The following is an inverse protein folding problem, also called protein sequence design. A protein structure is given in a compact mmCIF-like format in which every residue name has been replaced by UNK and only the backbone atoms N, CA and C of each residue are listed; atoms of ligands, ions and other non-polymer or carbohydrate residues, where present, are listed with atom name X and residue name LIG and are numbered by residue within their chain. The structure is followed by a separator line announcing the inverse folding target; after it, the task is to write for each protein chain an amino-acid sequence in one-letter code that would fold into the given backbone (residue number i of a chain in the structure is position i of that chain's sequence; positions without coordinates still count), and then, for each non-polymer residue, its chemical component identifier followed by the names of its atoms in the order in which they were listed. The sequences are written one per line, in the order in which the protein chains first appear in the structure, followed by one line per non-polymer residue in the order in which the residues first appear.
data_IF_698317864020
#
_entry.id   IF_698317864020
#
_cell.length_a   1.000
_cell.length_b   1.000
_cell.length_c   1.000
_cell.angle_alpha   90.00
_cell.angle_beta   90.00
_cell.angle_gamma   90.00
#
_symmetry.space_group_name_H-M   'P 1'
#
loop_
_entity.id
_entity.type
_entity.pdbx_description
1 polymer ?
#
# COMPACT_ATOMS: atom_id res chain seq x y z
N UNK A 1 -65.90 -22.65 -25.02
CA UNK A 1 -65.58 -22.43 -23.68
C UNK A 1 -64.09 -23.25 -23.01
N UNK A 2 -63.27 -22.31 -23.41
CA UNK A 2 -62.03 -22.75 -23.14
C UNK A 2 -61.89 -22.40 -21.64
N UNK A 3 -61.01 -23.41 -21.21
CA UNK A 3 -61.06 -23.43 -19.58
C UNK A 3 -59.96 -23.16 -19.23
N UNK A 4 -59.86 -21.73 -18.35
CA UNK A 4 -58.62 -20.93 -18.23
C UNK A 4 -58.00 -21.73 -16.94
N UNK A 5 -56.79 -22.66 -16.94
CA UNK A 5 -55.80 -23.20 -16.47
C UNK A 5 -55.17 -21.99 -15.27
N UNK A 6 -55.12 -22.32 -14.58
CA UNK A 6 -54.78 -21.66 -13.44
C UNK A 6 -53.01 -21.67 -13.77
N UNK A 7 -52.17 -20.77 -13.53
CA UNK A 7 -50.49 -20.54 -14.16
C UNK A 7 -49.64 -20.87 -13.13
N UNK A 8 -48.91 -22.11 -13.69
CA UNK A 8 -48.16 -23.43 -13.10
C UNK A 8 -47.05 -22.37 -12.63
N UNK A 9 -46.87 -22.70 -11.06
CA UNK A 9 -45.66 -22.39 -10.08
C UNK A 9 -44.82 -21.81 -10.95
N UNK A 10 -43.78 -22.81 -12.08
CA UNK A 10 -42.84 -22.53 -12.67
C UNK A 10 -42.77 -20.83 -13.65
N UNK A 11 -43.81 -21.00 -13.97
CA UNK A 11 -44.49 -19.34 -14.64
C UNK A 11 -44.21 -18.37 -14.10
N UNK A 12 -45.02 -18.13 -12.77
CA UNK A 12 -45.42 -17.50 -11.53
C UNK A 12 -43.58 -16.99 -11.08
N UNK A 13 -43.05 -18.14 -11.05
CA UNK A 13 -41.11 -17.48 -10.89
C UNK A 13 -40.59 -17.16 -11.88
N UNK A 14 -40.84 -17.33 -13.34
CA UNK A 14 -39.66 -16.71 -14.43
C UNK A 14 -40.74 -15.26 -14.31
N UNK A 15 -42.25 -14.71 -14.20
CA UNK A 15 -42.81 -13.40 -14.24
C UNK A 15 -41.84 -13.03 -13.43
N UNK A 16 -42.06 -13.43 -12.07
CA UNK A 16 -41.51 -12.86 -10.75
C UNK A 16 -40.10 -12.19 -11.19
N UNK A 17 -39.32 -13.16 -11.67
CA UNK A 17 -37.98 -12.89 -12.34
C UNK A 17 -37.97 -11.49 -13.46
N UNK A 18 -39.08 -11.88 -14.15
CA UNK A 18 -38.53 -10.81 -15.29
C UNK A 18 -39.46 -9.25 -14.89
N UNK A 19 -40.11 -9.11 -13.58
CA UNK A 19 -40.74 -8.28 -13.10
C UNK A 19 -39.88 -7.14 -12.73
N UNK A 20 -38.63 -8.52 -11.49
CA UNK A 20 -37.36 -8.17 -10.54
C UNK A 20 -36.43 -7.98 -11.55
N UNK A 21 -36.28 -8.06 -13.18
CA UNK A 21 -35.03 -7.48 -14.10
C UNK A 21 -35.49 -5.95 -15.07
N UNK A 22 -36.71 -5.68 -14.95
CA UNK A 22 -37.77 -4.55 -15.10
C UNK A 22 -37.44 -3.62 -14.17
N UNK A 23 -37.86 -4.05 -12.73
CA UNK A 23 -37.85 -2.66 -11.94
C UNK A 23 -36.39 -2.43 -11.42
N UNK A 24 -35.54 -3.63 -11.73
CA UNK A 24 -34.03 -3.38 -11.57
C UNK A 24 -33.48 -2.15 -12.68
N UNK A 25 -33.86 -2.25 -14.05
CA UNK A 25 -33.75 -1.66 -14.74
C UNK A 25 -34.29 -0.34 -15.18
N UNK A 26 -35.98 0.25 -14.51
CA UNK A 26 -36.29 1.08 -14.32
C UNK A 26 -35.42 1.89 -12.90
N UNK A 27 -34.86 1.16 -11.95
CA UNK A 27 -34.44 2.00 -11.08
C UNK A 27 -32.69 2.43 -11.41
N UNK A 28 -32.37 1.71 -12.26
CA UNK A 28 -31.10 2.00 -12.97
C UNK A 28 -30.67 3.00 -13.91
N UNK A 29 -32.25 3.42 -14.75
CA UNK A 29 -32.20 4.93 -15.20
C UNK A 29 -32.47 5.69 -14.55
N UNK A 30 -33.05 5.74 -13.36
CA UNK A 30 -33.35 6.88 -12.45
C UNK A 30 -31.34 7.45 -11.55
N UNK A 31 -30.66 6.15 -11.70
CA UNK A 31 -29.49 6.71 -10.94
C UNK A 31 -28.75 7.40 -11.74
N UNK A 32 -28.67 8.80 -10.95
CA UNK A 32 -27.12 10.22 -11.61
C UNK A 32 -26.62 9.49 -12.70
N UNK A 33 -25.93 8.58 -12.23
CA UNK A 33 -24.56 7.59 -12.40
C UNK A 33 -24.73 6.54 -13.87
N UNK A 34 -25.90 6.73 -14.51
CA UNK A 34 -26.52 5.76 -15.25
C UNK A 34 -25.67 6.19 -16.61
N UNK A 35 -24.79 6.58 -16.97
CA UNK A 35 -24.56 6.88 -18.29
C UNK A 35 -24.15 5.82 -19.06
N UNK A 36 -24.58 6.08 -20.72
CA UNK A 36 -24.25 4.99 -21.50
C UNK A 36 -23.42 4.95 -21.53
N UNK A 37 -22.72 3.18 -21.36
CA UNK A 37 -21.42 3.03 -22.08
C UNK A 37 -20.83 3.11 -23.48
N UNK A 38 -20.05 4.24 -23.82
CA UNK A 38 -19.77 4.63 -24.84
C UNK A 38 -18.80 3.69 -25.63
N UNK A 39 -19.86 2.61 -26.71
CA UNK A 39 -19.18 1.91 -27.36
C UNK A 39 -18.56 2.30 -28.52
N UNK A 40 -18.61 3.48 -28.88
CA UNK A 40 -17.72 4.26 -29.99
C UNK A 40 -16.65 5.10 -29.81
N UNK A 41 -16.59 5.43 -28.34
CA UNK A 41 -15.32 6.48 -28.08
C UNK A 41 -14.04 5.35 -28.01
N UNK A 42 -12.66 6.31 -28.63
CA UNK A 42 -11.67 5.25 -28.10
C UNK A 42 -11.33 4.97 -27.26
N UNK A 43 -10.61 3.87 -26.79
CA UNK A 43 -9.93 3.35 -25.30
C UNK A 43 -9.50 4.69 -24.69
N UNK A 44 -8.90 5.65 -25.51
CA UNK A 44 -7.78 6.75 -24.65
C UNK A 44 -9.30 7.83 -23.92
N UNK A 45 -9.82 7.80 -24.80
CA UNK A 45 -11.41 8.83 -24.86
C UNK A 45 -12.10 8.82 -23.98
N UNK A 46 -12.18 7.66 -23.25
CA UNK A 46 -13.19 7.30 -22.12
C UNK A 46 -13.09 8.20 -20.89
N UNK A 47 -14.23 8.30 -20.45
CA UNK A 47 -13.87 9.01 -19.43
C UNK A 47 -13.74 8.57 -18.22
N UNK A 48 -12.67 8.96 -17.33
CA UNK A 48 -12.74 7.63 -16.17
C UNK A 48 -13.68 7.18 -15.27
N UNK A 49 -13.62 6.35 -15.01
CA UNK A 49 -14.98 5.54 -14.31
C UNK A 49 -13.94 4.77 -13.15
N UNK A 50 -14.45 5.44 -11.85
CA UNK A 50 -13.96 5.51 -10.42
C UNK A 50 -14.46 3.95 -10.00
N UNK A 51 -14.07 4.00 -9.03
CA UNK A 51 -13.80 2.20 -8.46
C UNK A 51 -15.55 2.31 -8.20
N UNK A 52 -15.81 3.47 -7.22
CA UNK A 52 -17.05 3.27 -6.37
C UNK A 52 -18.84 3.01 -7.32
N UNK A 53 -18.12 3.57 -8.75
CA UNK A 53 -19.45 3.67 -9.88
C UNK A 53 -19.48 1.62 -10.01
N UNK A 54 -18.17 1.50 -9.88
CA UNK A 54 -18.09 -0.51 -10.13
C UNK A 54 -19.25 -0.93 -9.27
N UNK A 55 -20.49 -2.14 -9.48
CA UNK A 55 -21.06 -3.25 -8.81
C UNK A 55 -20.01 -4.27 -8.49
N UNK A 56 -19.25 -3.72 -7.77
CA UNK A 56 -18.61 -5.44 -7.48
C UNK A 56 -18.97 -5.72 -6.37
N UNK A 57 -18.93 -6.91 -6.27
CA UNK A 57 -18.99 -7.76 -4.98
C UNK A 57 -17.71 -8.11 -4.79
N UNK A 58 -17.11 -7.66 -3.57
CA UNK A 58 -16.34 -7.64 -2.75
C UNK A 58 -15.85 -9.10 -2.09
N UNK A 59 -15.46 -9.63 -2.33
CA UNK A 59 -15.04 -11.03 -1.35
C UNK A 59 -14.17 -11.25 -0.95
N UNK A 60 -13.59 -12.42 -0.16
CA UNK A 60 -12.57 -13.04 0.26
C UNK A 60 -11.18 -13.86 -0.74
N UNK A 61 -10.76 -13.46 -1.29
CA UNK A 61 -9.84 -14.75 -2.39
C UNK A 61 -8.85 -15.31 -1.10
N UNK A 62 -9.90 -16.24 -1.27
CA UNK A 62 -9.96 -17.39 0.01
C UNK A 62 -7.88 -18.13 -0.39
N UNK A 63 -7.35 -18.11 -1.92
CA UNK A 63 -5.68 -18.40 -1.62
C UNK A 63 -5.17 -17.49 -0.98
N UNK A 64 -5.34 -16.42 -1.32
CA UNK A 64 -4.70 -15.10 -0.95
C UNK A 64 -4.39 -15.41 0.42
N UNK A 65 -5.72 -15.25 0.67
CA UNK A 65 -6.16 -15.20 2.72
C UNK A 65 -5.32 -16.18 3.18
N UNK A 66 -5.57 -17.43 2.73
CA UNK A 66 -5.08 -18.69 3.37
C UNK A 66 -3.54 -19.09 3.34
N UNK A 67 -2.97 -18.75 2.02
CA UNK A 67 -1.71 -18.55 1.91
C UNK A 67 -0.22 -17.13 2.77
N UNK A 68 -0.96 -16.36 2.95
CA UNK A 68 -0.78 -15.01 3.42
C UNK A 68 -0.58 -15.09 4.69
N UNK A 69 -2.00 -15.34 5.25
CA UNK A 69 -2.08 -16.04 6.88
C UNK A 69 -1.19 -16.62 7.23
N UNK A 70 -1.20 -18.32 6.71
CA UNK A 70 -0.46 -19.54 7.10
C UNK A 70 0.81 -18.95 7.34
N UNK A 71 1.67 -18.19 6.33
CA UNK A 71 3.06 -17.77 5.90
C UNK A 71 3.30 -16.73 7.42
N UNK A 72 2.61 -16.08 7.42
CA UNK A 72 2.32 -15.31 8.86
C UNK A 72 2.38 -15.69 10.12
N UNK A 73 1.16 -16.70 10.12
CA UNK A 73 1.56 -17.34 11.30
C UNK A 73 2.57 -18.45 11.44
N UNK A 74 3.06 -18.94 10.51
CA UNK A 74 4.19 -19.90 10.58
C UNK A 74 5.71 -19.18 11.07
N UNK A 75 5.78 -17.88 10.55
CA UNK A 75 6.77 -16.61 10.82
C UNK A 75 6.54 -16.56 12.58
N UNK A 76 5.16 -15.96 12.89
CA UNK A 76 5.21 -15.19 14.24
C UNK A 76 5.39 -17.00 15.21
N UNK A 77 5.23 -17.94 14.85
CA UNK A 77 5.36 -19.24 16.01
C UNK A 77 7.09 -19.23 15.82
N UNK A 78 7.78 -19.74 14.75
CA UNK A 78 8.98 -19.67 14.22
C UNK A 78 9.73 -18.27 15.48
N UNK A 79 9.26 -17.12 15.77
CA UNK A 79 9.63 -16.25 16.61
C UNK A 79 9.60 -16.67 18.03
N UNK A 80 8.38 -17.34 17.98
CA UNK A 80 7.97 -17.50 19.66
C UNK A 80 8.85 -19.00 19.99
N UNK A 81 9.01 -19.49 19.15
CA UNK A 81 9.82 -21.02 19.60
C UNK A 81 11.19 -21.01 19.74
N UNK A 82 11.78 -20.26 19.16
CA UNK A 82 12.94 -20.22 18.87
C UNK A 82 13.47 -19.07 17.97
N UNK A 83 13.78 -17.76 19.05
CA UNK A 83 13.92 -16.27 18.90
C UNK A 83 15.30 -16.37 18.39
N UNK A 84 16.33 -17.38 18.72
CA UNK A 84 17.97 -17.51 18.79
C UNK A 84 18.31 -18.05 16.99
N UNK A 85 17.27 -19.10 16.01
CA UNK A 85 16.95 -19.33 14.95
C UNK A 85 16.52 -18.09 14.23
N UNK A 86 15.63 -17.48 14.70
CA UNK A 86 15.03 -16.44 13.85
C UNK A 86 15.74 -15.54 13.13
N UNK A 87 16.94 -14.66 14.06
CA UNK A 87 17.62 -14.16 14.61
C UNK A 87 18.88 -14.29 13.67
N UNK A 88 19.00 -15.77 13.89
CA UNK A 88 20.09 -16.07 12.93
C UNK A 88 19.96 -16.02 11.59
N UNK A 89 18.66 -16.79 11.40
CA UNK A 89 18.47 -17.00 9.25
C UNK A 89 18.25 -15.30 8.75
N UNK A 90 17.52 -14.23 9.97
CA UNK A 90 17.71 -12.56 9.72
C UNK A 90 18.70 -11.88 9.25
N UNK A 91 19.23 -12.33 10.02
CA UNK A 91 20.98 -12.12 9.92
C UNK A 91 21.88 -12.15 8.79
N UNK A 92 21.88 -13.26 8.65
CA UNK A 92 22.39 -14.34 7.01
C UNK A 92 21.46 -13.82 5.91
N UNK A 93 19.80 -13.65 5.86
CA UNK A 93 19.25 -13.25 4.97
C UNK A 93 19.56 -11.81 4.56
N UNK A 94 19.63 -10.61 5.42
CA UNK A 94 20.15 -9.16 5.37
C UNK A 94 21.07 -9.39 4.75
N UNK A 95 22.70 -10.10 5.24
CA UNK A 95 23.89 -9.74 4.99
C UNK A 95 24.44 -10.32 3.73
N UNK A 96 23.50 -11.44 2.96
CA UNK A 96 23.35 -11.66 1.66
C UNK A 96 23.03 -10.51 0.98
N UNK A 97 21.79 -10.48 1.55
CA UNK A 97 20.82 -9.02 0.77
C UNK A 97 21.79 -7.81 0.40
N UNK A 98 22.32 -7.46 1.04
CA UNK A 98 23.23 -6.07 1.16
C UNK A 98 24.37 -6.41 0.27
N UNK A 99 25.06 -7.70 0.41
CA UNK A 99 25.96 -7.75 -0.31
C UNK A 99 26.21 -7.90 -1.49
N UNK A 100 24.65 -8.85 -2.52
CA UNK A 100 24.36 -9.22 -3.81
C UNK A 100 23.20 -7.85 -4.51
N UNK A 101 22.88 -7.48 -3.51
CA UNK A 101 21.41 -6.80 -4.14
C UNK A 101 21.36 -5.07 -3.19
N UNK A 102 22.45 -5.33 -2.90
CA UNK A 102 22.41 -3.61 -1.73
C UNK A 102 22.32 -2.24 -3.28
N UNK A 103 23.20 -2.81 -4.51
CA UNK A 103 23.38 -1.78 -5.27
C UNK A 103 21.64 -1.55 -5.97
N UNK A 104 20.95 -2.53 -5.68
CA UNK A 104 19.38 -2.62 -6.47
C UNK A 104 18.56 -1.20 -5.93
N UNK A 105 18.81 -1.49 -4.23
CA UNK A 105 18.12 -0.60 -3.65
C UNK A 105 17.93 0.69 -3.99
N UNK A 106 19.34 1.33 -3.95
CA UNK A 106 20.22 2.70 -4.48
C UNK A 106 19.50 2.98 -5.82
N UNK A 107 19.62 2.06 -6.75
CA UNK A 107 19.61 1.97 -8.22
C UNK A 107 17.55 2.18 -8.51
N UNK A 108 16.90 1.43 -7.54
CA UNK A 108 15.71 1.61 -7.74
C UNK A 108 15.03 3.36 -7.06
N UNK A 109 15.38 3.47 -5.62
CA UNK A 109 15.28 4.73 -5.08
C UNK A 109 15.46 5.84 -6.44
N UNK A 110 16.65 6.10 -7.18
CA UNK A 110 17.07 6.88 -8.09
C UNK A 110 16.29 6.93 -9.39
N UNK A 111 16.02 5.36 -9.66
CA UNK A 111 14.97 5.69 -10.95
C UNK A 111 13.70 5.88 -10.90
N UNK A 112 13.11 5.69 -9.37
CA UNK A 112 12.05 5.86 -9.27
C UNK A 112 11.72 7.55 -8.78
N UNK A 113 12.45 7.61 -8.35
CA UNK A 113 12.48 9.61 -7.81
C UNK A 113 12.79 10.35 -9.25
N UNK A 114 13.65 10.00 -10.07
CA UNK A 114 13.52 10.50 -11.98
C UNK A 114 12.09 9.91 -12.62
N UNK A 115 11.88 8.84 -12.50
CA UNK A 115 10.78 9.03 -13.03
C UNK A 115 9.47 9.54 -12.62
N UNK A 116 8.92 10.10 -11.51
CA UNK A 116 7.66 10.32 -10.69
C UNK A 116 8.56 11.56 -10.96
N UNK A 117 9.46 12.65 -11.00
CA UNK A 117 9.63 13.68 -11.11
C UNK A 117 9.31 14.18 -13.30
N UNK A 118 9.48 13.39 -13.78
CA UNK A 118 9.43 13.03 -15.06
C UNK A 118 7.97 13.54 -15.50
N UNK A 119 7.01 12.40 -14.58
CA UNK A 119 6.22 12.23 -14.65
C UNK A 119 4.89 13.77 -14.40
N UNK A 120 5.10 13.74 -13.64
CA UNK A 120 4.68 15.26 -12.52
C UNK A 120 5.15 16.23 -13.34
N UNK A 121 6.22 16.38 -14.10
CA UNK A 121 6.79 18.02 -15.00
C UNK A 121 5.84 17.41 -16.51
N UNK A 122 5.25 16.06 -16.95
CA UNK A 122 5.11 15.96 -18.08
C UNK A 122 4.14 16.32 -18.12
N UNK A 123 3.23 16.31 -19.28
CA UNK A 123 1.53 16.34 -19.72
C UNK A 123 1.07 15.45 -19.03
N UNK A 124 1.73 14.26 -18.20
CA UNK A 124 0.90 13.22 -17.78
C UNK A 124 0.65 13.82 -16.16
N UNK A 125 1.09 14.33 -15.57
CA UNK A 125 1.10 14.81 -14.61
C UNK A 125 -0.29 15.84 -14.02
N UNK A 126 -0.64 16.15 -15.51
CA UNK A 126 -2.07 17.14 -15.52
C UNK A 126 -3.30 16.14 -15.31
N UNK A 127 -3.09 15.06 -15.75
CA UNK A 127 -4.17 13.59 -15.70
C UNK A 127 -4.98 14.34 -14.52
N UNK A 128 -6.47 14.33 -13.90
CA UNK A 128 -6.88 14.09 -12.91
C UNK A 128 -7.11 12.74 -12.69
N UNK A 129 -6.63 12.35 -11.34
CA UNK A 129 -6.82 11.08 -10.52
C UNK A 129 -8.61 10.69 -9.94
N UNK A 130 -9.20 10.93 -11.17
CA UNK A 130 -10.69 10.75 -11.10
C UNK A 130 -11.29 10.60 -12.60
N UNK A 131 -12.76 11.20 -12.49
CA UNK A 131 -13.18 11.33 -13.67
C UNK A 131 -12.51 12.94 -14.49
N UNK A 132 -12.78 13.09 -16.01
CA UNK A 132 -12.75 14.18 -16.33
C UNK A 132 -13.34 15.64 -15.58
N UNK A 133 -12.73 16.43 -15.18
CA UNK A 133 -13.67 17.66 -14.44
C UNK A 133 -13.59 17.29 -13.19
N UNK A 134 -13.42 16.45 -12.58
CA UNK A 134 -13.72 15.91 -11.13
C UNK A 134 -12.81 16.64 -10.37
N UNK A 135 -13.57 17.47 -8.73
CA UNK A 135 -13.09 18.27 -8.20
C UNK A 135 -12.18 17.60 -7.32
N UNK A 136 -11.14 17.54 -6.17
CA UNK A 136 -10.85 17.30 -5.06
C UNK A 136 -12.23 17.12 -4.38
N UNK A 137 -11.61 15.82 -3.20
CA UNK A 137 -13.08 16.05 -2.41
C UNK A 137 -12.65 16.62 -1.05
N UNK A 138 -11.36 16.90 -0.84
CA UNK A 138 -10.80 17.65 0.22
C UNK A 138 -10.06 18.95 -0.17
N UNK A 139 -10.28 20.23 0.61
CA UNK A 139 -9.59 20.72 0.25
C UNK A 139 -7.60 20.99 0.61
N UNK A 140 -6.72 21.82 -0.21
CA UNK A 140 -5.54 21.12 -0.66
C UNK A 140 -4.93 21.11 0.76
N UNK A 141 -5.18 22.58 1.63
CA UNK A 141 -5.36 22.28 3.27
C UNK A 141 -5.14 20.98 3.99
N UNK A 142 -6.43 20.00 3.74
CA UNK A 142 -7.02 19.22 4.64
C UNK A 142 -6.03 18.05 4.13
N UNK A 143 -5.74 18.25 2.67
CA UNK A 143 -5.23 17.04 2.14
C UNK A 143 -3.57 16.99 2.62
N UNK A 144 -2.67 18.41 2.42
CA UNK A 144 -1.63 18.23 3.04
C UNK A 144 -1.68 17.94 4.46
N UNK A 145 -2.36 17.96 5.25
CA UNK A 145 -2.29 17.88 6.94
C UNK A 145 -2.64 15.99 7.22
N UNK A 146 -3.74 15.75 6.23
CA UNK A 146 -3.78 14.18 5.98
C UNK A 146 -2.42 13.29 5.96
N UNK A 147 -1.62 13.98 4.83
CA UNK A 147 -0.92 13.39 4.33
C UNK A 147 0.72 13.60 5.59
N UNK A 148 0.95 14.89 6.35
CA UNK A 148 1.46 14.41 7.48
C UNK A 148 0.86 13.75 8.76
N UNK A 149 -0.02 13.73 8.91
CA UNK A 149 -0.54 12.97 9.79
C UNK A 149 -0.33 11.28 9.76
N UNK A 150 -0.44 11.09 7.99
CA UNK A 150 0.29 9.80 7.97
C UNK A 150 1.39 9.33 7.68
N UNK A 151 2.60 10.18 7.63
CA UNK A 151 3.49 9.95 7.30
C UNK A 151 4.44 10.77 8.91
N UNK A 152 4.24 11.40 9.67
CA UNK A 152 4.30 11.19 11.09
C UNK A 152 4.64 10.11 12.12
N UNK A 153 5.14 8.91 11.08
CA UNK A 153 5.40 7.95 12.19
C UNK A 153 6.15 7.57 13.15
N UNK A 154 5.91 6.21 13.84
CA UNK A 154 7.01 6.58 15.22
C UNK A 154 8.81 6.36 14.48
N UNK A 155 8.85 5.66 13.47
CA UNK A 155 10.30 6.09 12.55
C UNK A 155 11.22 7.48 12.99
N UNK A 156 9.94 8.83 12.93
CA UNK A 156 10.69 10.25 13.18
C UNK A 156 10.81 10.33 14.18
N UNK A 157 10.03 9.76 15.72
CA UNK A 157 10.11 9.65 17.13
C UNK A 157 11.35 9.03 17.34
N UNK A 158 11.59 8.02 16.61
CA UNK A 158 12.91 7.21 17.18
C UNK A 158 14.35 7.75 16.43
N UNK A 159 13.96 7.47 15.21
CA UNK A 159 15.25 8.04 14.25
C UNK A 159 15.56 9.34 14.61
N UNK A 160 14.74 10.66 14.57
CA UNK A 160 14.45 11.45 14.70
C UNK A 160 16.08 12.40 15.26
N UNK A 161 16.11 11.47 16.57
CA UNK A 161 17.10 12.20 17.59
C UNK A 161 18.36 11.06 17.58
N UNK A 162 18.22 9.93 16.84
CA UNK A 162 19.03 8.62 17.22
C UNK A 162 20.12 8.62 15.59
N UNK A 163 19.70 8.93 14.90
CA UNK A 163 20.24 8.66 13.41
C UNK A 163 21.19 9.90 12.85
N UNK A 164 20.41 10.75 12.96
CA UNK A 164 21.55 12.05 12.64
C UNK A 164 23.44 12.12 14.07
N UNK A 165 22.60 11.40 15.49
CA UNK A 165 23.81 11.17 16.68
C UNK A 165 24.52 10.32 16.05
N UNK A 166 24.24 8.83 15.23
CA UNK A 166 24.67 7.90 15.02
C UNK A 166 25.59 8.21 13.79
N UNK A 167 25.00 9.14 12.97
CA UNK A 167 26.27 9.78 11.63
C UNK A 167 26.89 10.76 12.20
N UNK A 168 27.06 11.41 13.41
CA UNK A 168 27.76 12.43 13.61
C UNK A 168 28.99 11.04 14.52
N UNK A 169 28.79 10.11 15.17
CA UNK A 169 29.73 9.22 15.80
C UNK A 169 30.34 8.03 14.83
N UNK A 170 29.19 7.74 13.71
CA UNK A 170 29.80 6.81 12.83
C UNK A 170 29.39 7.98 11.32
N UNK A 171 29.98 8.74 10.87
CA UNK A 171 30.07 9.03 9.52
C UNK A 171 30.30 7.87 8.47
N UNK A 172 29.63 8.05 7.15
CA UNK A 172 29.55 7.00 6.23
C UNK A 172 30.81 7.15 6.02
N UNK A 173 31.45 6.18 5.67
CA UNK A 173 32.83 5.83 5.63
C UNK A 173 33.21 6.58 3.98
N UNK A 174 34.57 7.56 3.99
CA UNK A 174 35.39 8.14 3.40
C UNK A 174 34.64 9.86 3.31
N UNK A 175 33.39 10.28 4.17
CA UNK A 175 33.20 10.94 4.14
C UNK A 175 33.79 12.19 5.11
N UNK A 176 34.00 12.20 5.88
CA UNK A 176 34.50 13.11 7.22
C UNK A 176 35.05 12.11 8.43
N UNK A 177 35.65 12.84 9.48
CA UNK A 177 36.08 12.47 10.60
C UNK A 177 34.93 12.19 11.79
N UNK A 178 34.52 11.41 12.43
CA UNK A 178 34.02 11.49 13.79
C UNK A 178 33.99 12.81 14.69
N UNK A 179 32.71 12.96 15.35
CA UNK A 179 33.03 13.80 16.02
C UNK A 179 33.38 15.47 15.80
N UNK A 180 33.33 15.82 14.41
CA UNK A 180 34.22 17.32 13.69
C UNK A 180 32.67 17.98 13.65
N UNK A 181 32.38 19.03 13.15
CA UNK A 181 32.00 20.08 12.59
C UNK A 181 31.70 19.53 11.11
N UNK A 182 32.42 19.08 10.15
CA UNK A 182 32.39 18.33 9.01
C UNK A 182 31.38 16.88 8.77
N UNK A 183 31.84 16.31 9.95
CA UNK A 183 30.89 14.93 10.18
C UNK A 183 29.37 15.20 10.44
N UNK A 184 29.36 16.25 11.33
CA UNK A 184 27.92 16.76 11.79
C UNK A 184 27.02 17.16 10.61
N UNK A 185 27.63 17.85 9.71
CA UNK A 185 27.41 18.28 8.20
C UNK A 185 26.96 17.25 7.42
N UNK A 186 28.01 16.48 7.46
CA UNK A 186 27.89 14.69 6.81
C UNK A 186 26.85 13.89 7.06
N UNK A 187 26.62 13.61 8.46
CA UNK A 187 25.50 12.78 8.93
C UNK A 187 24.17 13.82 9.00
N UNK A 188 23.92 14.89 8.80
CA UNK A 188 22.72 15.18 8.59
C UNK A 188 22.17 15.51 7.19
N UNK A 189 23.25 15.33 6.17
CA UNK A 189 22.95 15.23 4.63
C UNK A 189 22.80 13.74 4.51
N UNK A 190 23.02 13.05 5.01
CA UNK A 190 22.82 11.37 5.13
C UNK A 190 21.25 11.26 5.56
N UNK A 191 20.60 12.11 6.92
CA UNK A 191 19.59 12.09 7.47
C UNK A 191 18.26 12.83 6.50
N UNK A 192 18.96 13.59 5.81
CA UNK A 192 18.11 13.99 4.81
C UNK A 192 17.93 13.35 3.61
N UNK A 193 19.08 12.45 3.31
CA UNK A 193 18.72 11.62 2.27
C UNK A 193 18.08 10.72 2.49
N UNK A 194 17.70 10.21 3.67
CA UNK A 194 17.04 8.70 4.09
C UNK A 194 15.76 9.48 3.86
N UNK A 195 15.39 10.07 4.76
CA UNK A 195 13.78 10.87 5.30
C UNK A 195 13.15 12.36 3.64
N UNK A 196 14.14 12.38 2.93
CA UNK A 196 13.76 13.18 1.81
C UNK A 196 13.07 12.82 0.75
N UNK A 197 13.82 13.33 -0.22
CA UNK A 197 12.89 13.21 -1.62
C UNK A 197 12.35 11.34 -2.17
N UNK A 198 13.48 10.71 -1.87
CA UNK A 198 13.74 9.24 -2.20
C UNK A 198 12.58 8.09 -1.92
N UNK A 199 11.86 8.28 -0.44
CA UNK A 199 11.43 7.65 0.16
C UNK A 199 10.02 7.94 0.00
N UNK A 200 9.92 9.52 -0.33
CA UNK A 200 8.48 10.03 -0.91
C UNK A 200 8.01 9.96 -2.55
N UNK A 201 8.61 9.75 -3.07
CA UNK A 201 8.87 8.96 -4.40
C UNK A 201 8.20 7.99 -4.13
N UNK A 202 9.10 6.88 -3.72
CA UNK A 202 8.30 5.53 -3.81
C UNK A 202 6.95 5.36 -3.33
N UNK A 203 6.91 6.27 -2.39
CA UNK A 203 4.63 6.40 -2.01
C UNK A 203 3.66 7.04 -2.79
N UNK A 204 4.42 8.49 -3.78
CA UNK A 204 3.53 8.86 -4.95
C UNK A 204 3.99 7.75 -5.88
N UNK A 205 4.74 7.10 -6.46
CA UNK A 205 4.81 6.19 -7.68
C UNK A 205 3.61 4.95 -6.86
N UNK A 206 3.79 4.48 -5.59
CA UNK A 206 2.53 3.41 -5.62
C UNK A 206 1.57 3.71 -4.96
N UNK A 207 1.29 4.97 -4.75
CA UNK A 207 -0.04 5.76 -4.56
C UNK A 207 -0.51 6.33 -5.66
N UNK A 208 0.10 7.01 -6.34
CA UNK A 208 -0.14 7.49 -7.59
C UNK A 208 -0.75 6.26 -8.68
N UNK A 209 0.00 5.19 -8.99
CA UNK A 209 -0.25 3.95 -9.25
C UNK A 209 -1.59 2.98 -8.87
N UNK A 210 -1.90 3.12 -8.07
CA UNK A 210 -3.47 2.67 -7.47
C UNK A 210 -4.47 4.00 -7.66
N UNK A 211 -3.79 5.26 -7.58
CA UNK A 211 -5.23 5.91 -7.29
C UNK A 211 -6.01 6.21 -8.88
N UNK A 212 -4.69 5.92 -9.96
CA UNK A 212 -4.56 5.90 -11.76
C UNK A 212 -5.45 4.89 -12.20
N UNK A 213 -5.08 3.53 -11.06
CA UNK A 213 -5.55 2.23 -11.22
C UNK A 213 -7.22 2.24 -10.76
N UNK A 214 -7.35 2.61 -9.99
CA UNK A 214 -9.12 2.53 -8.88
C UNK A 214 -10.14 3.77 -9.77
N UNK A 215 -9.18 4.80 -9.51
CA UNK A 215 -10.23 5.91 -9.88
C UNK A 215 -10.12 6.85 -11.11
N UNK A 216 -9.12 6.12 -12.14
CA UNK A 216 -8.62 6.61 -13.25
C UNK A 216 -9.60 5.59 -14.34
N UNK A 217 -8.63 4.38 -13.62
CA UNK A 217 -9.36 3.22 -14.66
C UNK A 217 -10.35 2.33 -14.01
N UNK A 218 -11.17 2.79 -12.89
CA UNK A 218 -12.09 1.77 -12.43
C UNK A 218 -11.64 0.25 -12.07
N UNK A 219 -10.49 -0.38 -11.58
CA UNK A 219 -10.17 -1.26 -11.28
C UNK A 219 -10.21 -1.45 -9.59
N UNK A 220 -10.00 -3.13 -9.61
CA UNK A 220 -9.81 -3.04 -7.69
C UNK A 220 -8.99 -2.54 -7.46
N UNK A 221 -8.88 -2.51 -6.15
CA UNK A 221 -8.00 -1.56 -5.07
C UNK A 221 -6.94 -3.00 -4.72
N UNK A 222 -6.53 -3.53 -6.04
CA UNK A 222 -5.41 -4.49 -5.76
C UNK A 222 -4.19 -4.42 -6.31
N UNK A 223 -3.37 -4.99 -5.53
CA UNK A 223 -1.62 -4.31 -5.69
C UNK A 223 -1.58 -4.44 -7.62
N UNK A 224 -1.77 -6.30 -7.93
CA UNK A 224 -1.89 -6.70 -8.70
C UNK A 224 -2.79 -6.05 -10.20
N UNK A 225 -3.62 -5.03 -9.77
CA UNK A 225 -4.59 -4.84 -10.25
C UNK A 225 -3.81 -2.99 -11.61
N UNK A 226 -2.78 -3.03 -10.43
CA UNK A 226 -1.58 -1.95 -11.15
C UNK A 226 -1.49 -2.42 -12.59
N UNK A 227 -0.96 -3.57 -12.54
CA UNK A 227 0.13 -4.59 -13.64
C UNK A 227 -0.58 -4.89 -14.71
N UNK A 228 -2.35 -4.30 -14.55
CA UNK A 228 -3.41 -5.54 -15.62
C UNK A 228 -3.26 -4.77 -17.25
N UNK A 229 -2.58 -3.02 -17.01
CA UNK A 229 -1.93 -2.21 -18.19
C UNK A 229 -0.57 -3.16 -19.00
N UNK A 230 0.40 -3.50 -18.41
CA UNK A 230 1.16 -3.74 -18.63
C UNK A 230 1.37 -5.35 -18.73
N UNK A 231 0.63 -6.55 -18.09
CA UNK A 231 0.60 -8.01 -18.55
C UNK A 231 -0.65 -8.57 -18.64
N UNK A 232 -1.61 -7.28 -18.98
CA UNK A 232 -2.97 -7.94 -19.26
C UNK A 232 -3.82 -8.72 -18.14
N UNK A 233 -4.91 -8.32 -18.47
CA UNK A 233 -6.34 -9.01 -17.56
C UNK A 233 -5.66 -10.17 -17.24
N UNK A 234 -5.36 -11.28 -17.61
CA UNK A 234 -5.31 -12.65 -17.37
C UNK A 234 -4.14 -13.11 -16.54
N UNK A 235 -3.35 -12.30 -16.49
CA UNK A 235 -1.98 -12.44 -15.93
C UNK A 235 -2.14 -11.41 -14.28
N UNK A 236 -2.73 -10.21 -14.49
CA UNK A 236 -3.20 -9.87 -13.20
C UNK A 236 -4.27 -10.15 -12.38
N UNK A 237 -5.27 -11.11 -12.94
CA UNK A 237 -6.39 -11.91 -12.37
C UNK A 237 -6.07 -13.28 -11.92
N UNK A 238 -5.19 -13.24 -12.89
CA UNK A 238 -4.03 -15.16 -12.17
C UNK A 238 -3.44 -15.42 -11.25
N UNK A 239 -2.61 -16.26 -11.30
CA UNK A 239 -1.77 -16.53 -10.16
C UNK A 239 -0.86 -15.70 -10.23
N UNK A 240 -0.35 -15.10 -11.33
CA UNK A 240 0.85 -14.37 -11.04
C UNK A 240 0.15 -12.58 -10.06
N UNK A 241 -0.85 -12.05 -10.32
CA UNK A 241 -1.22 -11.59 -9.76
C UNK A 241 -2.06 -11.50 -8.45
N UNK A 242 -2.07 -13.23 -7.94
CA UNK A 242 -1.96 -13.37 -6.43
C UNK A 242 -1.03 -13.56 -5.85
N UNK A 243 0.27 -13.66 -6.25
CA UNK A 243 1.69 -13.83 -5.64
C UNK A 243 1.14 -12.36 -5.56
N UNK A 244 1.58 -11.45 -6.59
CA UNK A 244 1.97 -9.74 -6.24
C UNK A 244 0.73 -9.20 -4.72
N UNK A 245 -0.46 -9.72 -4.65
CA UNK A 245 -1.08 -9.51 -3.47
C UNK A 245 -1.02 -10.55 -2.54
N UNK A 246 -0.39 -11.53 -2.68
CA UNK A 246 0.92 -12.10 -1.03
C UNK A 246 1.74 -11.46 -0.61
N UNK A 247 2.52 -11.21 -2.17
CA UNK A 247 3.82 -10.39 -1.62
C UNK A 247 3.70 -8.82 -1.14
N UNK A 248 2.42 -8.46 -1.37
CA UNK A 248 1.81 -6.81 -0.93
C UNK A 248 1.46 -7.12 0.61
N UNK A 249 0.85 -7.98 0.78
CA UNK A 249 -0.02 -8.42 2.05
C UNK A 249 1.42 -8.48 3.05
N UNK A 250 2.17 -9.29 2.93
CA UNK A 250 3.36 -9.75 3.47
C UNK A 250 4.34 -8.58 3.30
N UNK A 251 5.01 -8.31 2.98
CA UNK A 251 5.84 -6.58 2.86
C UNK A 251 4.97 -5.85 3.68
N UNK A 252 3.54 -5.27 3.71
CA UNK A 252 3.03 -4.52 4.86
C UNK A 252 2.76 -5.11 6.23
N UNK A 253 2.97 -6.35 6.12
CA UNK A 253 2.38 -7.00 7.50
C UNK A 253 4.03 -6.81 8.48
N UNK A 254 5.32 -7.22 7.68
CA UNK A 254 6.29 -7.04 7.85
C UNK A 254 6.73 -5.82 8.18
N UNK A 255 6.58 -4.91 7.40
CA UNK A 255 7.00 -3.31 7.44
C UNK A 255 5.99 -2.41 9.19
N UNK A 256 4.99 -3.34 9.08
CA UNK A 256 4.21 -2.71 10.35
C UNK A 256 4.92 -3.01 11.51
N UNK A 257 4.70 -4.50 11.51
CA UNK A 257 5.89 -4.87 12.94
C UNK A 257 6.75 -4.56 13.33
N UNK A 258 7.87 -4.30 12.21
CA UNK A 258 8.86 -3.67 12.73
C UNK A 258 8.76 -2.01 12.90
N UNK A 259 8.01 -1.30 12.76
CA UNK A 259 7.78 -0.09 13.21
C UNK A 259 6.68 -0.26 14.73
N UNK A 260 5.92 -1.25 14.92
CA UNK A 260 5.39 -1.21 16.17
C UNK A 260 6.39 -2.11 17.05
N UNK A 261 7.42 -2.79 16.88
CA UNK A 261 8.73 -3.64 17.43
C UNK A 261 9.23 -2.19 18.32
N UNK A 262 9.66 -0.98 17.23
CA UNK A 262 10.81 0.19 17.53
C UNK A 262 9.57 0.77 18.60
N UNK A 263 8.18 1.11 18.22
CA UNK A 263 7.51 1.81 19.49
C UNK A 263 7.19 1.04 20.72
N UNK A 264 7.05 -0.55 20.95
CA UNK A 264 7.20 -1.01 21.93
C UNK A 264 8.63 -1.32 22.87
N UNK A 265 9.58 -1.01 22.46
CA UNK A 265 10.69 -0.78 22.75
C UNK A 265 10.67 0.69 23.08
N UNK A 266 10.37 1.74 22.24
CA UNK A 266 10.90 3.05 23.19
C UNK A 266 9.72 3.13 24.51
N UNK A 267 8.82 2.75 24.03
CA UNK A 267 7.97 2.69 24.91
C UNK A 267 8.51 2.21 26.73
N UNK A 268 8.84 1.19 26.25
CA UNK A 268 9.57 0.21 27.58
C UNK A 268 10.96 0.89 28.43
N UNK A 269 11.43 1.34 27.28
CA UNK A 269 12.12 2.44 28.04
C UNK A 269 12.10 3.19 28.37
N UNK A 270 10.82 4.23 27.86
CA UNK A 270 10.65 4.95 28.28
C UNK A 270 9.58 5.15 29.95
N UNK A 271 9.17 3.98 30.55
CA UNK A 271 8.51 3.29 31.14
C UNK A 271 9.94 2.96 32.13
N UNK A 272 10.54 2.24 32.10
CA UNK A 272 11.98 2.47 32.56
C UNK A 272 12.29 3.14 33.64
N UNK A 273 12.80 4.37 32.54
CA UNK A 273 13.45 5.66 32.95
C UNK A 273 12.15 6.81 33.75
N UNK A 274 11.20 6.58 33.55
CA UNK A 274 9.96 7.32 34.03
C UNK A 274 9.69 6.75 35.68
N UNK A 275 9.74 5.43 35.65
CA UNK A 275 9.57 4.83 36.75
C UNK A 275 10.21 4.21 37.93
N UNK A 276 11.91 4.27 37.28
CA UNK A 276 12.83 3.36 38.02
C UNK A 276 12.63 1.96 37.92
N UNK A 277 11.84 1.55 37.70
CA UNK A 277 11.63 -0.06 37.32
C UNK A 277 12.74 -0.72 36.83
N UNK A 278 13.20 -2.11 36.80
CA UNK A 278 13.69 -3.08 36.40
C UNK A 278 13.27 -3.09 34.54
N UNK A 279 14.46 -3.45 33.78
CA UNK A 279 13.38 -3.57 32.79
C UNK A 279 12.83 -4.74 32.27
N UNK A 280 11.72 -4.23 31.48
CA UNK A 280 10.82 -4.67 30.74
C UNK A 280 10.82 -5.95 30.35
N UNK A 281 10.07 -6.97 30.95
CA UNK A 281 10.71 -8.27 29.96
C UNK A 281 10.06 -8.61 28.37
N UNK A 282 10.52 -9.21 27.71
CA UNK A 282 9.81 -8.99 26.53
C UNK A 282 8.38 -9.51 26.42
N UNK A 283 8.21 -10.40 27.49
CA UNK A 283 6.31 -10.92 27.67
C UNK A 283 5.75 -9.35 27.67
N UNK A 284 6.28 -8.49 28.29
CA UNK A 284 5.41 -7.06 28.60
C UNK A 284 5.81 -6.33 27.61
N UNK A 285 6.85 -6.86 26.80
CA UNK A 285 7.00 -5.44 25.53
C UNK A 285 5.74 -6.28 23.91
N UNK A 286 5.57 -7.52 24.50
CA UNK A 286 5.18 -7.83 22.79
C UNK A 286 3.09 -7.51 23.62
N UNK A 287 3.29 -7.13 24.81
CA UNK A 287 1.36 -6.59 25.49
C UNK A 287 1.10 -5.68 24.95
N UNK A 288 2.35 -4.38 25.29
CA UNK A 288 2.14 -3.25 24.26
C UNK A 288 1.74 -3.12 23.21
#
# INVERSE_FOLDING_TARGET
MAEDQPPTRKRIGNEARRAGRRAGRALNSLSPYARPYPHSIHPALVPGIGIDEQRRRYGIDKLVFAVAGVLTLAFVIWGIVDTASVSTVAFAAFDWTMANVGWLFNAVAMVVLVSVLIIALSPFGRITLGKDGEKPEFSTFSWVAMLFAAGLGIGVLFFGPSEPLQHYHTPAPMTAEAETVEGLHRGMAQVYYHWGLHAWAMYALVGGAVAYAAYRRGRSLLMSSIFRTLFGKRAAEGFAGQLIDIFAIIATLFGTAAALGIAAMQIGQGVTIVTGADELTNTVLVII
#
